data_IF_004524299951
#
_entry.id   IF_004524299951
#
_cell.length_a   1.000
_cell.length_b   1.000
_cell.length_c   1.000
_cell.angle_alpha   90.00
_cell.angle_beta   90.00
_cell.angle_gamma   90.00
#
_symmetry.space_group_name_H-M   'P 1'
#
loop_
_entity.id
_entity.type
_entity.pdbx_description
1 polymer ?
#
# COMPACT_ATOMS: atom_id res chain seq x y z
N UNK A 1 1.91 1.42 -24.10
CA UNK A 1 0.84 1.85 -22.42
C UNK A 1 1.57 0.61 -21.78
N UNK A 2 1.50 1.41 -20.46
CA UNK A 2 1.99 0.46 -18.99
C UNK A 2 1.45 -0.18 -18.25
N UNK A 3 0.85 -1.22 -18.46
CA UNK A 3 -0.23 -1.52 -17.70
C UNK A 3 -0.08 -2.51 -16.25
N UNK A 4 0.87 -1.86 -15.09
CA UNK A 4 2.03 -2.65 -14.52
C UNK A 4 0.60 -3.53 -13.43
N UNK A 5 -0.37 -2.93 -13.04
CA UNK A 5 -1.79 -3.60 -12.75
C UNK A 5 -2.07 -4.79 -13.53
N UNK A 6 -2.17 -5.16 -14.70
CA UNK A 6 -2.34 -5.97 -15.45
C UNK A 6 -1.35 -6.72 -15.34
N UNK A 7 -0.05 -6.64 -15.96
CA UNK A 7 1.39 -7.72 -15.31
C UNK A 7 1.11 -8.42 -14.12
N UNK A 8 0.53 -7.32 -13.27
CA UNK A 8 0.65 -8.09 -11.51
C UNK A 8 -0.47 -9.07 -11.74
N UNK A 9 -1.63 -8.63 -12.16
CA UNK A 9 -2.29 -9.95 -11.99
C UNK A 9 -2.20 -11.49 -13.20
N UNK A 10 -1.87 -10.97 -14.29
CA UNK A 10 -1.40 -12.09 -15.35
C UNK A 10 -0.17 -12.63 -14.77
N UNK A 11 0.95 -12.44 -13.90
CA UNK A 11 1.79 -12.98 -13.33
C UNK A 11 1.50 -13.99 -12.39
N UNK A 12 0.48 -14.02 -11.79
CA UNK A 12 -0.49 -15.02 -10.89
C UNK A 12 -1.15 -15.71 -11.53
N UNK A 13 -1.32 -15.70 -12.81
CA UNK A 13 -2.63 -16.35 -13.43
C UNK A 13 -2.54 -17.95 -13.51
N UNK A 14 -1.10 -18.32 -14.19
CA UNK A 14 -1.18 -20.20 -14.61
C UNK A 14 0.21 -20.34 -13.57
N UNK A 15 0.25 -19.74 -11.92
CA UNK A 15 1.25 -20.69 -11.07
C UNK A 15 0.91 -21.47 -10.75
N UNK A 16 2.05 -22.75 -10.37
CA UNK A 16 3.62 -22.68 -11.05
C UNK A 16 4.10 -22.24 -12.04
N UNK A 17 5.41 -21.72 -12.27
CA UNK A 17 5.75 -22.52 -13.33
C UNK A 17 4.86 -22.19 -14.88
N UNK A 18 3.95 -21.09 -14.92
CA UNK A 18 3.49 -20.58 -16.06
C UNK A 18 3.72 -19.41 -16.92
N UNK A 19 2.91 -18.84 -17.77
CA UNK A 19 3.21 -18.18 -18.23
C UNK A 19 1.41 -17.56 -19.05
N UNK A 20 1.35 -16.24 -18.98
CA UNK A 20 -0.23 -15.88 -19.27
C UNK A 20 0.23 -14.73 -20.14
N UNK A 21 -0.42 -14.21 -21.33
CA UNK A 21 -0.18 -12.97 -22.29
C UNK A 21 -1.63 -12.71 -22.12
N UNK A 22 -2.07 -11.26 -21.88
CA UNK A 22 -3.34 -10.61 -21.76
C UNK A 22 -2.88 -9.70 -23.11
N UNK A 23 -3.18 -10.02 -24.28
CA UNK A 23 -3.38 -9.10 -25.39
C UNK A 23 -4.14 -7.89 -25.15
N UNK A 24 -3.39 -6.17 -26.00
CA UNK A 24 -4.38 -5.02 -25.56
C UNK A 24 -6.30 -5.18 -26.08
N UNK A 25 -6.52 -5.95 -26.80
CA UNK A 25 -7.57 -5.75 -27.39
C UNK A 25 -8.55 -7.12 -26.43
N UNK A 26 -7.70 -7.94 -25.49
CA UNK A 26 -8.80 -8.83 -24.44
C UNK A 26 -8.27 -8.36 -23.43
N UNK A 27 -7.85 -7.16 -22.97
CA UNK A 27 -8.01 -6.52 -21.70
C UNK A 27 -9.15 -6.35 -20.63
N UNK A 28 -10.15 -5.59 -21.62
CA UNK A 28 -11.71 -5.09 -21.07
C UNK A 28 -12.11 -7.04 -20.69
N UNK A 29 -12.45 -7.51 -21.56
CA UNK A 29 -12.83 -8.97 -21.42
C UNK A 29 -11.96 -10.03 -20.35
N UNK A 30 -10.95 -9.93 -20.41
CA UNK A 30 -10.20 -10.56 -19.51
C UNK A 30 -10.34 -9.87 -18.14
N UNK A 31 -10.32 -8.60 -17.89
CA UNK A 31 -10.68 -8.11 -16.53
C UNK A 31 -12.38 -8.16 -15.86
N UNK A 32 -13.23 -7.62 -16.88
CA UNK A 32 -14.79 -7.84 -16.35
C UNK A 32 -15.40 -8.85 -15.57
N UNK A 33 -14.69 -10.51 -16.03
CA UNK A 33 -15.05 -11.18 -14.97
C UNK A 33 -14.37 -11.36 -13.96
N UNK A 34 -13.46 -11.22 -13.46
CA UNK A 34 -12.50 -10.88 -12.16
C UNK A 34 -13.08 -10.46 -11.13
N UNK A 35 -12.99 -11.13 -10.12
CA UNK A 35 -13.89 -10.46 -8.51
C UNK A 35 -12.52 -9.15 -8.21
N UNK A 36 -13.54 -8.08 -7.81
CA UNK A 36 -13.25 -6.48 -7.71
C UNK A 36 -11.66 -6.46 -6.81
N UNK A 37 -11.77 -7.68 -5.98
CA UNK A 37 -10.22 -7.88 -4.87
C UNK A 37 -9.28 -8.17 -5.53
N UNK A 38 -9.53 -8.64 -6.90
CA UNK A 38 -8.21 -8.82 -8.29
C UNK A 38 -7.63 -7.78 -8.12
N UNK A 39 -8.19 -6.44 -8.46
CA UNK A 39 -7.21 -4.75 -8.76
C UNK A 39 -6.60 -4.51 -7.87
N UNK A 40 -5.55 -4.13 -7.84
CA UNK A 40 -4.32 -3.69 -7.12
C UNK A 40 -5.28 -2.25 -6.36
N UNK A 41 -4.84 -2.51 -5.30
CA UNK A 41 -5.18 -1.19 -4.06
C UNK A 41 -6.64 -1.38 -3.19
N UNK A 42 -7.15 -2.80 -4.15
CA UNK A 42 -8.18 -3.04 -3.19
C UNK A 42 -8.16 -4.18 -2.34
N UNK A 43 -7.85 -3.68 -0.96
CA UNK A 43 -7.91 -4.36 -0.07
C UNK A 43 -9.62 -4.54 0.83
N UNK A 44 -9.29 -5.80 1.60
CA UNK A 44 -10.58 -5.96 2.53
C UNK A 44 -11.43 -5.02 2.71
N UNK A 45 -11.18 -3.37 2.93
CA UNK A 45 -12.39 -2.41 3.39
C UNK A 45 -12.89 -2.41 2.03
N UNK A 46 -11.89 -1.83 1.28
CA UNK A 46 -12.38 -1.06 -0.29
C UNK A 46 -13.46 -2.44 -0.83
N UNK A 47 -13.14 -3.88 -0.56
CA UNK A 47 -13.98 -4.71 -1.05
C UNK A 47 -15.03 -4.63 -0.50
N UNK A 48 -15.32 -4.18 1.03
CA UNK A 48 -16.70 -4.50 1.59
C UNK A 48 -17.46 -3.38 1.32
N UNK A 49 -16.89 -2.05 0.86
CA UNK A 49 -17.38 -1.33 0.84
C UNK A 49 -17.69 -1.54 -0.53
N UNK A 50 -17.19 -1.81 -1.67
CA UNK A 50 -17.99 -1.90 -3.39
C UNK A 50 -18.92 -2.99 -3.31
N UNK A 51 -18.95 -4.12 -2.17
CA UNK A 51 -20.39 -4.74 -1.98
C UNK A 51 -21.22 -4.23 -1.35
N UNK A 52 -21.00 -3.29 -0.39
CA UNK A 52 -21.79 -2.49 -0.12
C UNK A 52 -22.80 -1.66 -0.93
N UNK A 53 -22.31 -1.52 -2.41
CA UNK A 53 -22.53 -0.88 -3.73
C UNK A 53 -23.13 -1.84 -4.59
N UNK A 54 -23.06 -3.23 -4.18
CA UNK A 54 -23.58 -4.23 -4.79
C UNK A 54 -22.59 -4.59 -6.11
N UNK A 55 -21.48 -3.96 -6.05
CA UNK A 55 -20.36 -4.44 -6.64
C UNK A 55 -19.12 -5.21 -6.37
N UNK A 56 -19.36 -6.33 -7.17
CA UNK A 56 -18.28 -7.73 -6.69
C UNK A 56 -17.46 -8.06 -8.08
N UNK A 57 -17.92 -7.61 -8.69
CA UNK A 57 -17.12 -7.88 -10.02
C UNK A 57 -16.57 -6.48 -11.09
N UNK A 58 -15.27 -6.46 -11.40
CA UNK A 58 -14.53 -5.31 -12.20
C UNK A 58 -15.62 -4.93 -13.39
N UNK A 59 -16.19 -5.78 -13.88
CA UNK A 59 -17.33 -5.65 -14.89
C UNK A 59 -18.40 -4.43 -13.94
N UNK A 60 -19.00 -5.04 -13.09
CA UNK A 60 -19.86 -4.33 -12.42
C UNK A 60 -19.48 -2.79 -11.82
N UNK A 61 -18.37 -2.82 -11.71
CA UNK A 61 -17.63 -1.38 -10.92
C UNK A 61 -17.60 -0.83 -12.39
N UNK A 62 -17.23 -1.33 -13.55
CA UNK A 62 -17.09 -0.63 -14.61
C UNK A 62 -18.02 0.17 -15.02
N UNK A 63 -19.24 -0.33 -14.51
CA UNK A 63 -20.66 0.16 -15.22
C UNK A 63 -21.09 1.25 -14.17
N UNK A 64 -19.80 1.24 -13.69
CA UNK A 64 -20.49 2.88 -12.44
C UNK A 64 -19.87 4.14 -13.33
N UNK A 65 -20.49 5.22 -13.09
CA UNK A 65 -19.61 6.68 -13.54
C UNK A 65 -18.74 7.02 -12.33
N UNK A 66 -17.82 7.99 -13.26
CA UNK A 66 -16.73 8.37 -12.17
C UNK A 66 -17.21 9.55 -11.29
N UNK A 67 -18.04 10.02 -11.70
CA UNK A 67 -19.01 11.05 -9.91
C UNK A 67 -19.15 9.97 -9.28
N UNK A 68 -19.57 8.96 -9.48
CA UNK A 68 -20.25 7.82 -8.01
C UNK A 68 -19.39 7.54 -7.50
N UNK A 69 -18.12 6.88 -8.03
CA UNK A 69 -17.07 6.86 -7.56
C UNK A 69 -16.12 7.37 -6.63
N UNK A 70 -16.62 8.77 -7.59
CA UNK A 70 -15.21 9.89 -6.73
C UNK A 70 -16.26 10.44 -5.42
N UNK A 71 -17.45 10.38 -5.21
CA UNK A 71 -18.69 10.46 -4.06
C UNK A 71 -18.63 9.35 -3.33
N UNK A 72 -18.16 8.25 -3.51
CA UNK A 72 -17.73 7.35 -2.37
C UNK A 72 -16.33 7.23 -1.92
N UNK A 73 -15.56 6.91 -3.02
CA UNK A 73 -14.19 6.81 -2.55
C UNK A 73 -13.34 7.78 -2.52
N UNK A 74 -13.56 9.20 -2.82
CA UNK A 74 -13.20 10.41 -2.94
C UNK A 74 -12.03 10.30 -4.31
N UNK A 75 -10.52 11.03 -3.85
CA UNK A 75 -9.88 11.11 -5.00
C UNK A 75 -9.04 9.54 -5.29
N UNK A 76 -9.52 8.42 -4.72
CA UNK A 76 -9.58 6.90 -4.83
C UNK A 76 -10.68 6.18 -6.03
N UNK A 77 -11.76 6.80 -6.39
CA UNK A 77 -13.00 6.77 -6.87
C UNK A 77 -12.21 6.60 -8.44
N UNK A 78 -11.70 7.87 -8.77
CA UNK A 78 -10.77 7.82 -10.24
C UNK A 78 -10.07 7.07 -10.23
N UNK A 79 -9.58 6.38 -9.30
CA UNK A 79 -8.21 5.41 -9.38
C UNK A 79 -9.10 4.00 -9.54
N UNK A 80 -9.91 3.73 -9.30
CA UNK A 80 -11.37 2.63 -9.25
C UNK A 80 -11.48 2.69 -11.00
N UNK A 81 -12.40 3.69 -11.33
CA UNK A 81 -13.02 3.91 -12.28
C UNK A 81 -12.13 3.31 -14.15
N UNK A 82 -10.86 4.07 -13.37
CA UNK A 82 -9.57 4.06 -14.95
C UNK A 82 -9.11 2.40 -14.73
N UNK A 83 -8.86 1.95 -13.51
CA UNK A 83 -8.78 0.13 -13.52
C UNK A 83 -9.55 -0.54 -13.96
N UNK A 84 -10.69 -0.27 -13.52
CA UNK A 84 -11.81 -0.85 -14.61
C UNK A 84 -11.75 -0.91 -15.59
N UNK A 85 -11.64 0.06 -16.71
CA UNK A 85 -11.51 0.13 -17.91
C UNK A 85 -9.96 -0.10 -18.19
N UNK A 86 -9.30 -0.98 -17.53
CA UNK A 86 -7.87 -1.23 -17.68
C UNK A 86 -6.87 -0.06 -18.16
N UNK A 87 -6.73 1.18 -17.42
CA UNK A 87 -6.27 2.18 -17.79
C UNK A 87 -5.31 2.35 -16.61
N UNK A 88 -4.05 2.00 -17.11
CA UNK A 88 -3.17 2.10 -16.01
C UNK A 88 -1.83 3.23 -16.66
N UNK A 89 -1.89 4.87 -16.73
CA UNK A 89 -0.63 5.46 -17.10
C UNK A 89 0.60 5.31 -16.12
N UNK A 90 0.68 4.81 -15.13
CA UNK A 90 1.91 4.74 -14.18
C UNK A 90 3.14 4.69 -14.76
N UNK A 91 3.89 4.69 -15.08
CA UNK A 91 5.53 4.40 -15.72
C UNK A 91 6.20 4.06 -14.70
N UNK A 92 7.11 2.46 -15.14
CA UNK A 92 7.66 2.04 -14.62
C UNK A 92 9.45 3.05 -13.77
N UNK A 93 9.04 3.06 -13.03
CA UNK A 93 10.19 4.22 -12.34
C UNK A 93 11.17 2.90 -11.60
N UNK A 94 12.02 2.69 -11.99
CA UNK A 94 13.02 1.72 -11.38
C UNK A 94 13.88 2.49 -9.88
N UNK A 95 13.96 3.76 -10.38
CA UNK A 95 14.36 4.57 -8.92
C UNK A 95 13.17 5.20 -8.11
N UNK A 96 12.86 4.98 -6.96
CA UNK A 96 11.83 5.56 -6.05
C UNK A 96 12.96 6.35 -4.66
N UNK A 97 13.12 7.75 -4.53
CA UNK A 97 13.39 8.21 -3.71
C UNK A 97 12.52 7.28 -1.88
N UNK A 98 13.98 7.01 -1.40
CA UNK A 98 13.06 6.51 0.28
C UNK A 98 11.93 7.51 0.64
N UNK A 99 11.00 7.70 0.73
CA UNK A 99 10.19 8.76 1.66
C UNK A 99 10.33 8.71 3.32
N UNK A 100 10.74 7.04 3.73
CA UNK A 100 10.77 6.90 5.02
C UNK A 100 11.50 5.74 5.23
N UNK A 101 12.34 5.49 6.46
CA UNK A 101 12.91 4.03 7.25
C UNK A 101 12.56 3.98 8.28
N UNK A 102 11.52 2.67 8.64
CA UNK A 102 11.19 2.66 10.16
C UNK A 102 11.44 0.80 10.11
N UNK A 103 11.73 0.35 11.28
CA UNK A 103 11.74 -0.38 12.24
C UNK A 103 10.92 -0.75 13.43
N UNK A 104 10.58 -2.21 13.34
CA UNK A 104 9.16 -2.25 14.42
C UNK A 104 8.83 -3.44 14.58
N UNK A 105 8.29 -4.13 15.80
CA UNK A 105 8.14 -5.23 16.36
C UNK A 105 7.29 -5.40 16.96
N UNK A 106 6.62 -6.09 16.99
CA UNK A 106 5.19 -7.23 17.75
C UNK A 106 6.04 -8.01 19.13
N UNK A 107 5.33 -7.37 19.73
CA UNK A 107 5.45 -8.07 21.09
C UNK A 107 4.91 -9.76 21.58
N UNK A 108 5.66 -10.67 22.17
CA UNK A 108 4.56 -11.84 22.03
C UNK A 108 3.60 -11.63 23.31
N UNK A 109 3.94 -10.97 24.59
CA UNK A 109 3.25 -10.56 25.22
C UNK A 109 2.96 -8.90 25.49
N UNK A 110 1.67 -8.42 25.86
CA UNK A 110 1.37 -6.66 25.85
C UNK A 110 2.24 -6.21 26.80
N UNK A 111 3.47 -4.75 26.61
CA UNK A 111 3.95 -4.43 27.81
C UNK A 111 3.78 -2.74 27.94
N UNK A 112 3.74 -2.48 29.52
CA UNK A 112 3.58 -1.38 29.49
C UNK A 112 5.10 -0.41 29.35
N UNK A 113 4.59 0.96 29.32
CA UNK A 113 5.79 2.02 28.74
C UNK A 113 6.97 1.37 29.30
N UNK A 114 7.38 1.99 30.36
CA UNK A 114 8.73 1.77 31.39
C UNK A 114 9.43 0.61 30.63
N UNK A 115 8.85 -0.56 30.28
CA UNK A 115 9.24 -1.83 29.97
C UNK A 115 9.74 -1.60 28.49
N UNK A 116 8.74 -0.52 27.52
CA UNK A 116 9.47 -0.51 26.21
C UNK A 116 10.79 0.19 25.72
N UNK A 117 11.89 0.61 26.87
CA UNK A 117 12.56 1.52 26.70
C UNK A 117 13.96 0.59 26.26
N UNK A 118 13.95 -0.58 26.45
CA UNK A 118 14.92 -1.59 26.64
C UNK A 118 14.37 -2.24 25.21
N UNK A 119 13.57 -2.27 24.07
CA UNK A 119 13.21 -2.05 23.31
C UNK A 119 13.63 -0.74 22.33
N UNK A 120 12.95 0.25 22.80
CA UNK A 120 13.22 0.90 21.76
C UNK A 120 14.71 1.26 21.16
N UNK A 121 15.80 1.39 21.50
CA UNK A 121 16.97 1.44 21.54
C UNK A 121 17.78 0.79 20.53
N UNK A 122 17.67 -1.07 20.50
CA UNK A 122 17.47 -1.76 19.57
C UNK A 122 16.81 -1.44 17.89
N UNK A 123 15.59 -1.22 17.99
CA UNK A 123 14.80 -0.44 16.58
C UNK A 123 15.64 0.36 16.40
N UNK A 124 15.59 1.83 17.18
CA UNK A 124 16.63 3.08 16.90
C UNK A 124 17.59 3.06 16.33
N UNK A 125 18.69 2.25 16.32
CA UNK A 125 19.67 2.03 16.07
C UNK A 125 19.60 1.12 15.16
N UNK A 126 19.05 0.43 14.30
CA UNK A 126 18.83 -0.10 13.20
C UNK A 126 17.65 0.79 12.32
N UNK A 127 17.11 1.62 12.59
CA UNK A 127 16.64 3.04 11.79
C UNK A 127 17.83 3.42 11.28
N UNK A 128 18.64 3.69 12.29
CA UNK A 128 19.63 4.99 12.10
C UNK A 128 20.74 4.11 10.96
N UNK A 129 20.89 2.34 11.53
CA UNK A 129 21.98 2.20 10.52
C UNK A 129 21.13 2.23 8.80
N UNK A 130 20.18 2.05 8.84
CA UNK A 130 20.06 1.71 7.48
C UNK A 130 19.27 3.00 6.68
N UNK A 131 18.96 4.18 7.61
CA UNK A 131 19.46 5.26 7.26
C UNK A 131 20.71 5.83 6.62
N UNK A 132 21.38 5.96 7.23
CA UNK A 132 22.77 5.89 6.46
C UNK A 132 23.51 5.04 5.86
N UNK A 133 22.95 3.84 6.01
CA UNK A 133 23.38 2.89 4.45
C UNK A 133 22.77 3.27 3.25
N UNK A 134 21.54 4.07 3.18
CA UNK A 134 20.91 4.62 2.17
C UNK A 134 20.94 6.44 1.76
N UNK A 135 22.45 6.90 2.58
CA UNK A 135 22.49 8.48 2.40
C UNK A 135 21.47 8.86 2.56
N UNK A 136 20.54 8.75 3.59
CA UNK A 136 19.15 9.11 3.75
C UNK A 136 18.87 9.32 5.18
N UNK A 137 19.05 10.86 5.28
CA UNK A 137 18.46 11.11 7.17
C UNK A 137 17.44 12.26 6.79
N UNK A 138 16.32 11.46 7.69
CA UNK A 138 14.92 12.04 7.91
C UNK A 138 14.77 13.38 9.18
N UNK A 139 14.43 14.76 9.14
CA UNK A 139 14.25 15.25 10.12
C UNK A 139 13.39 14.86 10.78
N UNK A 140 12.22 14.42 10.74
CA UNK A 140 11.46 13.88 11.22
C UNK A 140 11.05 12.24 12.19
N UNK A 141 11.20 12.16 13.64
CA UNK A 141 11.18 11.02 13.99
C UNK A 141 9.74 10.80 14.31
N UNK A 142 9.07 9.52 13.93
CA UNK A 142 8.19 9.34 14.01
C UNK A 142 8.02 7.86 15.09
N UNK A 143 7.05 8.04 16.46
CA UNK A 143 7.11 6.91 17.71
C UNK A 143 5.72 6.51 17.21
N UNK A 144 5.56 5.23 16.88
CA UNK A 144 4.44 4.41 16.67
C UNK A 144 4.12 3.19 18.23
N UNK A 145 2.94 3.34 18.52
CA UNK A 145 2.82 2.46 19.48
C UNK A 145 1.36 1.54 19.18
N UNK A 146 1.26 0.46 19.09
CA UNK A 146 -0.10 -0.47 18.84
C UNK A 146 -0.27 -0.86 20.02
N UNK A 147 -1.58 -0.56 20.75
CA UNK A 147 -2.23 -1.07 22.11
C UNK A 147 -2.56 -2.42 21.83
N UNK A 148 -3.16 -2.92 22.95
CA UNK A 148 -3.73 -4.99 23.19
C UNK A 148 -5.06 -4.52 22.14
N UNK A 149 -6.07 -3.35 22.03
CA UNK A 149 -6.97 -3.53 21.60
C UNK A 149 -6.18 -2.76 20.05
N UNK A 150 -5.36 -2.64 19.48
CA UNK A 150 -4.72 -3.00 18.08
C UNK A 150 -4.95 -1.45 17.82
N UNK A 151 -5.39 -0.13 18.47
CA UNK A 151 -4.92 0.92 18.21
C UNK A 151 -4.00 1.48 18.19
N UNK A 152 -3.34 2.32 17.20
CA UNK A 152 -2.48 2.72 16.35
C UNK A 152 -2.07 4.50 17.50
N UNK A 153 -1.21 4.55 17.95
CA UNK A 153 -1.14 6.27 18.61
C UNK A 153 0.28 6.37 18.02
N UNK A 154 0.13 7.47 17.50
CA UNK A 154 1.86 8.12 16.48
C UNK A 154 1.84 9.51 16.90
N UNK A 155 2.94 9.38 17.61
CA UNK A 155 3.92 10.76 17.77
C UNK A 155 5.27 11.10 17.04
N UNK A 156 4.93 12.47 16.34
CA UNK A 156 6.07 12.92 15.21
C UNK A 156 6.69 13.63 16.04
N UNK A 157 7.87 14.37 16.08
CA UNK A 157 9.09 15.45 16.23
C UNK A 157 9.77 15.59 14.87
N UNK A 158 9.76 16.77 14.95
CA UNK A 158 10.77 17.26 13.83
C UNK A 158 11.65 18.47 14.12
N UNK A 159 13.01 17.82 13.92
CA UNK A 159 14.25 18.51 14.61
C UNK A 159 14.94 19.68 13.39
N UNK A 160 15.36 20.69 13.83
CA UNK A 160 15.56 21.87 12.45
C UNK A 160 16.88 20.98 11.90
N UNK A 161 17.81 20.08 11.96
CA UNK A 161 18.55 19.36 11.59
C UNK A 161 18.72 17.95 11.40
N UNK A 162 18.86 16.79 10.59
CA UNK A 162 18.71 15.61 10.88
C UNK A 162 19.56 15.16 12.33
N UNK A 163 18.94 14.01 12.95
CA UNK A 163 19.69 13.25 14.02
C UNK A 163 21.08 13.17 13.50
N UNK A 164 22.17 13.33 14.48
CA UNK A 164 23.24 13.37 14.25
C UNK A 164 24.05 11.84 14.88
N UNK A 165 22.88 10.88 15.48
CA UNK A 165 23.05 9.68 16.02
C UNK A 165 21.93 8.87 16.55
N UNK A 166 21.72 8.01 16.80
CA UNK A 166 21.13 6.88 17.37
C UNK A 166 20.38 7.39 18.55
N UNK A 167 21.21 7.90 19.48
CA UNK A 167 21.08 8.37 20.89
C UNK A 167 20.56 10.00 20.79
#
# INVERSE_FOLDING_TARGET
MNHKFLAKIASDWNKPDGLFVVRPSKVLAFLQPLPVRKVPDVGKVTQARLQALGIETVGELAAHGLADLEHHFGRYGRRLYELARGVDEREVQPDQPLQQVSSETTFERDLHLPQLEETLQPLALRVWEQARKKGQLGRTVVLKLKTDRFRILTRSHTLLQPPSSAE
#
